data_IF_573181389192
#
_entry.id   IF_573181389192
#
_cell.length_a   1.000
_cell.length_b   1.000
_cell.length_c   1.000
_cell.angle_alpha   90.00
_cell.angle_beta   90.00
_cell.angle_gamma   90.00
#
_symmetry.space_group_name_H-M   'P 1'
#
loop_
_entity.id
_entity.type
_entity.pdbx_description
1 polymer ?
#
# COMPACT_ATOMS: atom_id res chain seq x y z
N UNK A 1 5.89 -1.08 29.79
CA UNK A 1 4.89 -2.09 28.89
C UNK A 1 3.69 -1.62 29.96
N UNK A 2 3.15 -0.32 29.66
CA UNK A 2 1.68 -0.11 30.40
C UNK A 2 0.56 -0.66 29.83
N UNK A 3 0.22 -1.97 30.57
CA UNK A 3 -1.30 -2.14 30.59
C UNK A 3 -2.41 -2.11 31.66
N UNK A 4 -2.87 -0.82 30.63
CA UNK A 4 -4.55 -0.42 31.33
C UNK A 4 -5.35 -1.24 32.47
N UNK A 5 -5.48 -1.10 33.84
CA UNK A 5 -5.96 -1.65 34.36
C UNK A 5 -7.11 -3.22 34.13
N UNK A 6 -7.65 -2.61 32.98
CA UNK A 6 -9.11 -3.57 32.09
C UNK A 6 -8.95 -5.06 32.48
N UNK A 7 -7.27 -5.83 32.37
CA UNK A 7 -7.35 -7.25 32.13
C UNK A 7 -6.69 -7.94 32.81
N UNK A 8 -7.47 -7.54 34.25
CA UNK A 8 -7.10 -8.45 35.69
C UNK A 8 -7.24 -9.82 35.69
N UNK A 9 -7.94 -10.18 34.37
CA UNK A 9 -8.04 -11.72 34.33
C UNK A 9 -7.46 -12.16 33.63
N UNK A 10 -6.59 -11.74 32.64
CA UNK A 10 -5.71 -12.16 31.94
C UNK A 10 -4.31 -12.64 32.69
N UNK A 11 -3.96 -11.85 33.44
CA UNK A 11 -2.72 -11.90 34.52
C UNK A 11 -3.13 -12.88 35.59
N UNK A 12 -3.99 -12.92 35.94
CA UNK A 12 -4.51 -14.06 36.89
C UNK A 12 -3.94 -15.44 36.45
N UNK A 13 -4.34 -15.64 35.44
CA UNK A 13 -4.02 -17.05 34.44
C UNK A 13 -2.41 -17.23 34.31
N UNK A 14 -2.06 -16.08 33.99
CA UNK A 14 -0.64 -16.75 33.75
C UNK A 14 0.16 -16.51 35.17
N UNK A 15 -0.09 -16.06 36.39
CA UNK A 15 0.23 -16.18 37.61
C UNK A 15 0.34 -17.68 37.68
N UNK A 16 -0.04 -18.69 37.33
CA UNK A 16 0.68 -20.22 37.82
C UNK A 16 1.04 -20.70 36.35
N UNK A 17 1.53 -20.23 35.44
CA UNK A 17 2.47 -20.55 34.07
C UNK A 17 3.79 -20.95 34.76
N UNK A 18 4.59 -21.86 34.23
CA UNK A 18 5.54 -22.26 34.71
C UNK A 18 6.44 -21.10 34.57
N UNK A 19 7.97 -20.69 35.40
CA UNK A 19 8.51 -19.66 34.83
C UNK A 19 9.49 -20.10 34.37
N UNK A 20 9.75 -21.23 33.73
CA UNK A 20 10.92 -21.91 33.19
C UNK A 20 11.02 -21.44 31.55
N UNK A 21 12.53 -21.02 31.60
CA UNK A 21 13.07 -20.63 30.57
C UNK A 21 13.25 -21.49 29.65
N UNK A 22 12.26 -21.41 28.51
CA UNK A 22 11.66 -22.16 27.03
C UNK A 22 12.87 -21.21 26.28
N UNK A 23 14.33 -22.29 25.98
CA UNK A 23 15.30 -21.80 25.22
C UNK A 23 14.89 -22.99 23.72
N UNK A 24 15.25 -22.28 22.66
CA UNK A 24 14.77 -23.11 21.42
C UNK A 24 15.76 -22.69 20.43
N UNK A 25 16.07 -23.79 19.62
CA UNK A 25 17.54 -23.60 18.95
C UNK A 25 16.23 -22.38 17.49
N UNK A 26 16.75 -21.72 17.23
CA UNK A 26 16.12 -20.53 15.83
C UNK A 26 17.12 -20.63 14.75
N UNK A 27 17.39 -21.12 13.73
CA UNK A 27 17.97 -20.78 12.60
C UNK A 27 17.25 -19.92 11.81
N UNK A 28 18.07 -18.75 10.97
CA UNK A 28 17.71 -17.78 10.31
C UNK A 28 16.44 -18.21 8.62
N UNK A 29 16.58 -19.98 8.71
CA UNK A 29 15.40 -20.14 7.76
C UNK A 29 14.31 -20.53 8.12
N UNK A 30 13.92 -20.59 9.63
CA UNK A 30 13.04 -20.88 10.42
C UNK A 30 11.92 -19.94 9.92
N UNK A 31 10.53 -20.29 9.62
CA UNK A 31 9.18 -19.86 9.45
C UNK A 31 9.01 -18.99 10.73
N UNK A 32 8.85 -17.52 11.41
CA UNK A 32 8.60 -16.58 12.00
C UNK A 32 6.98 -16.94 12.32
N UNK A 33 6.90 -16.52 10.77
CA UNK A 33 4.85 -16.16 10.83
C UNK A 33 4.52 -16.94 9.24
N UNK A 34 3.33 -17.68 9.44
CA UNK A 34 2.71 -18.47 8.23
C UNK A 34 1.42 -17.65 8.26
N UNK A 35 1.56 -16.85 7.25
CA UNK A 35 0.52 -16.12 6.66
C UNK A 35 -0.27 -15.84 6.08
N UNK A 36 -1.86 -16.34 5.67
CA UNK A 36 -2.42 -16.28 4.69
C UNK A 36 -2.99 -15.02 3.77
N UNK A 37 -3.22 -14.97 2.60
CA UNK A 37 -3.02 -14.11 1.69
C UNK A 37 -4.47 -14.60 0.93
N UNK A 38 -5.29 -14.17 0.31
CA UNK A 38 -6.68 -13.95 -0.28
C UNK A 38 -5.83 -14.57 -1.67
N UNK A 39 -5.93 -15.60 -2.20
CA UNK A 39 -5.43 -16.02 -4.09
C UNK A 39 -6.67 -15.65 -5.11
N UNK A 40 -6.67 -15.32 -5.89
CA UNK A 40 -7.27 -14.66 -7.08
C UNK A 40 -8.27 -16.09 -7.14
N UNK A 41 -7.31 -17.52 -6.91
CA UNK A 41 -8.30 -18.51 -6.94
C UNK A 41 -9.43 -19.22 -5.87
N UNK A 42 -9.65 -17.88 -5.14
CA UNK A 42 -10.44 -18.57 -4.37
C UNK A 42 -10.45 -19.04 -2.99
N UNK A 43 -9.23 -20.10 -2.82
CA UNK A 43 -8.12 -20.94 -2.06
C UNK A 43 -7.52 -19.73 -1.67
N UNK A 44 -7.01 -19.42 0.12
CA UNK A 44 -6.14 -18.79 0.75
C UNK A 44 -4.95 -19.57 0.48
N UNK A 45 -3.74 -18.89 0.00
CA UNK A 45 -2.08 -19.23 0.31
C UNK A 45 -1.46 -18.68 1.43
N UNK A 46 -0.86 -19.67 1.80
CA UNK A 46 0.05 -19.78 3.42
C UNK A 46 1.82 -19.21 2.47
N UNK A 47 1.95 -18.15 3.26
CA UNK A 47 3.02 -17.28 3.12
C UNK A 47 4.05 -17.71 3.87
N UNK A 48 5.29 -18.68 4.10
CA UNK A 48 6.19 -18.38 5.28
C UNK A 48 6.88 -17.47 4.97
N UNK A 49 7.22 -16.57 6.04
CA UNK A 49 7.66 -15.81 6.63
C UNK A 49 9.37 -16.17 7.36
N UNK A 50 9.76 -15.98 6.91
CA UNK A 50 10.85 -15.98 7.88
C UNK A 50 11.69 -14.96 8.69
N UNK A 51 12.59 -15.70 9.65
CA UNK A 51 13.35 -14.64 10.83
C UNK A 51 14.39 -13.41 9.52
N UNK A 52 14.77 -14.30 8.79
CA UNK A 52 16.27 -13.73 7.68
C UNK A 52 15.65 -12.35 7.09
N UNK A 53 14.51 -12.31 6.62
CA UNK A 53 13.29 -11.51 6.01
C UNK A 53 12.87 -10.30 6.95
N UNK A 54 12.51 -10.95 8.00
CA UNK A 54 12.30 -9.62 9.23
C UNK A 54 13.72 -9.14 9.60
N UNK A 55 15.02 -9.64 9.78
CA UNK A 55 15.79 -9.13 10.37
C UNK A 55 16.50 -7.97 9.48
N UNK A 56 16.61 -9.11 8.19
CA UNK A 56 17.05 -7.70 7.60
C UNK A 56 16.83 -6.13 6.73
N UNK A 57 14.81 -6.56 7.03
CA UNK A 57 14.39 -5.45 6.57
C UNK A 57 14.79 -3.98 7.75
N UNK A 58 14.95 -4.79 9.40
CA UNK A 58 15.01 -3.69 10.54
C UNK A 58 16.39 -3.27 10.13
N UNK A 59 17.08 -4.54 10.05
CA UNK A 59 18.69 -3.83 9.87
C UNK A 59 18.78 -2.65 8.63
N UNK A 60 18.13 -2.98 7.59
CA UNK A 60 18.51 -2.20 6.65
C UNK A 60 17.36 -0.94 6.94
N UNK A 61 16.60 -0.76 7.40
CA UNK A 61 15.40 0.57 7.46
C UNK A 61 15.18 0.44 8.23
N UNK A 62 15.39 0.57 10.14
CA UNK A 62 15.37 1.00 10.70
C UNK A 62 16.13 1.57 11.91
N UNK A 63 15.92 2.69 12.51
CA UNK A 63 17.21 2.98 13.21
C UNK A 63 16.92 2.12 14.46
N UNK A 64 18.19 1.48 15.21
CA UNK A 64 18.02 0.97 16.59
C UNK A 64 17.57 1.60 17.95
N UNK A 65 17.01 1.25 18.42
CA UNK A 65 16.89 1.62 19.99
C UNK A 65 18.30 2.72 20.40
N UNK A 66 18.17 4.03 20.84
CA UNK A 66 18.48 4.91 21.68
C UNK A 66 17.67 5.45 22.79
N UNK A 67 18.26 5.58 23.68
CA UNK A 67 17.93 6.12 24.93
C UNK A 67 17.56 7.21 25.40
N UNK A 68 18.40 7.74 23.84
CA UNK A 68 18.10 9.77 23.56
C UNK A 68 16.26 9.94 22.76
N UNK A 69 15.58 9.02 21.83
CA UNK A 69 14.84 9.51 21.11
C UNK A 69 13.60 8.52 21.78
N UNK A 70 12.74 9.42 22.35
CA UNK A 70 11.58 8.67 22.58
C UNK A 70 10.33 8.98 21.72
N UNK A 71 10.28 7.70 20.84
CA UNK A 71 8.89 7.68 20.10
C UNK A 71 7.94 6.99 20.05
N UNK A 72 6.69 6.93 19.64
CA UNK A 72 5.50 6.16 20.20
C UNK A 72 4.79 6.19 18.76
N UNK A 73 4.58 4.98 18.55
CA UNK A 73 3.99 4.36 17.15
C UNK A 73 2.78 3.82 17.56
N UNK A 74 1.98 4.26 16.65
CA UNK A 74 0.73 4.27 16.78
C UNK A 74 -0.43 3.17 15.83
N UNK A 75 -0.51 2.30 16.13
CA UNK A 75 -0.57 0.61 15.49
C UNK A 75 -1.97 0.86 15.05
N UNK A 76 -2.46 1.33 13.96
CA UNK A 76 -4.04 0.97 13.61
C UNK A 76 -4.13 0.02 12.20
N UNK A 77 -3.13 -0.61 11.48
CA UNK A 77 -3.09 -1.73 10.87
C UNK A 77 -2.85 -2.87 11.56
N UNK A 78 -3.83 -3.89 11.02
CA UNK A 78 -4.29 -5.80 12.07
C UNK A 78 -3.22 -6.22 11.47
N UNK A 79 -2.77 -6.77 13.09
CA UNK A 79 -1.49 -7.76 13.00
C UNK A 79 -1.93 -8.96 12.17
N UNK A 80 -2.56 -9.26 12.22
CA UNK A 80 -3.49 -10.45 10.83
C UNK A 80 -2.73 -10.41 9.37
N UNK A 81 -1.91 -9.11 9.13
CA UNK A 81 -1.43 -8.60 7.67
C UNK A 81 0.04 -8.21 8.10
N UNK A 82 0.92 -8.55 7.06
CA UNK A 82 2.26 -8.57 7.22
C UNK A 82 3.05 -6.84 7.92
N UNK A 83 2.21 -5.90 7.39
CA UNK A 83 1.96 -4.35 7.55
C UNK A 83 2.01 -4.47 8.95
N UNK A 84 1.33 -5.16 9.87
CA UNK A 84 1.05 -4.57 11.17
C UNK A 84 2.16 -5.56 12.28
N UNK A 85 2.98 -6.60 11.55
CA UNK A 85 3.37 -7.56 11.87
C UNK A 85 5.01 -6.36 12.11
N UNK A 86 5.00 -6.01 11.04
CA UNK A 86 6.42 -5.48 10.57
C UNK A 86 6.04 -4.28 11.56
N UNK A 87 5.12 -3.19 11.94
CA UNK A 87 5.25 -2.28 12.59
C UNK A 87 6.12 -2.52 13.86
N UNK A 88 5.19 -3.53 14.53
CA UNK A 88 5.81 -4.22 15.45
C UNK A 88 6.69 -4.72 15.96
N UNK A 89 7.58 -5.27 15.10
CA UNK A 89 9.09 -5.41 15.11
C UNK A 89 9.99 -4.08 14.79
N UNK A 90 9.54 -3.57 13.90
CA UNK A 90 10.63 -2.43 13.75
C UNK A 90 10.45 -1.28 15.76
N UNK A 91 9.14 -1.47 15.64
CA UNK A 91 8.45 -0.78 17.53
C UNK A 91 9.92 -1.03 18.11
N UNK A 92 9.69 -2.49 18.45
CA UNK A 92 10.48 -3.45 19.64
C UNK A 92 12.14 -2.91 19.20
N UNK A 93 12.69 -3.08 17.62
CA UNK A 93 13.92 -2.98 17.26
C UNK A 93 14.30 -1.32 17.78
N UNK A 94 13.58 -0.27 17.33
CA UNK A 94 13.56 0.92 17.60
C UNK A 94 13.27 1.66 19.14
N UNK A 95 13.17 0.55 20.11
CA UNK A 95 13.27 1.19 21.20
C UNK A 95 11.65 1.96 21.50
N UNK A 96 10.32 1.73 20.73
CA UNK A 96 9.83 2.62 20.19
C UNK A 96 8.27 2.15 21.03
N UNK A 97 7.42 3.36 21.63
CA UNK A 97 6.28 2.57 22.57
C UNK A 97 5.27 2.27 21.70
N UNK A 98 4.95 1.41 21.87
CA UNK A 98 3.82 1.02 20.74
C UNK A 98 2.27 1.33 21.45
N UNK A 99 1.46 2.06 20.85
CA UNK A 99 0.02 2.19 20.68
C UNK A 99 -1.20 1.74 20.21
N UNK A 100 -1.39 0.82 20.71
CA UNK A 100 -2.64 -0.23 19.52
C UNK A 100 -3.94 0.04 19.79
N UNK A 101 -4.75 0.56 18.26
CA UNK A 101 -6.15 0.63 18.23
C UNK A 101 -6.37 -0.61 17.80
N UNK A 102 -8.19 -1.16 18.27
CA UNK A 102 -8.60 -2.71 17.91
C UNK A 102 -9.21 -2.23 16.64
N UNK A 103 -9.67 -1.04 16.26
CA UNK A 103 -9.95 -0.73 15.19
C UNK A 103 -10.22 0.62 14.61
N UNK A 104 -9.71 0.83 13.39
CA UNK A 104 -9.69 2.21 12.89
C UNK A 104 -10.70 2.98 12.88
N UNK A 105 -10.67 3.88 13.93
CA UNK A 105 -12.03 5.23 13.98
C UNK A 105 -11.36 6.53 13.91
N UNK A 106 -11.50 7.46 13.26
CA UNK A 106 -10.79 9.05 13.03
C UNK A 106 -11.19 9.77 13.96
N UNK A 107 -11.84 10.24 14.59
CA UNK A 107 -11.87 11.05 15.65
C UNK A 107 -11.34 10.41 16.96
N UNK A 108 -11.41 9.06 16.93
CA UNK A 108 -10.43 8.37 18.27
C UNK A 108 -8.94 8.26 17.62
N UNK A 109 -8.95 8.17 16.50
CA UNK A 109 -7.56 8.21 15.92
C UNK A 109 -6.38 9.31 16.55
N UNK A 110 -7.22 10.14 16.13
CA UNK A 110 -6.72 12.17 16.39
C UNK A 110 -6.58 12.29 17.85
N UNK A 111 -7.56 11.84 18.35
CA UNK A 111 -7.49 11.83 20.44
C UNK A 111 -6.69 11.12 20.58
N UNK A 112 -6.17 9.98 20.10
CA UNK A 112 -5.55 9.01 20.77
C UNK A 112 -3.95 9.55 20.13
N UNK A 113 -3.51 10.21 18.96
CA UNK A 113 -2.44 11.13 18.41
C UNK A 113 -2.54 12.29 19.89
N UNK A 114 -3.14 12.56 19.81
CA UNK A 114 -3.16 13.96 21.13
C UNK A 114 -2.71 13.65 22.24
N UNK A 115 -3.52 12.55 23.21
CA UNK A 115 -3.39 11.90 24.58
C UNK A 115 -2.42 11.27 24.54
N UNK A 116 -1.64 10.33 23.40
CA UNK A 116 -0.45 9.68 23.67
C UNK A 116 0.65 10.09 23.18
N UNK A 117 0.93 11.65 22.84
CA UNK A 117 1.77 12.16 21.84
C UNK A 117 2.43 10.88 20.86
N UNK A 118 1.77 10.72 20.10
CA UNK A 118 2.16 9.80 18.79
C UNK A 118 2.74 10.41 18.02
N UNK A 119 3.94 10.18 17.80
CA UNK A 119 5.22 10.83 16.94
C UNK A 119 5.28 9.68 15.60
N UNK A 120 4.84 8.90 15.21
CA UNK A 120 4.69 7.47 14.09
C UNK A 120 3.10 7.10 14.31
N UNK A 121 2.82 6.87 12.49
CA UNK A 121 2.04 5.85 12.49
C UNK A 121 1.98 5.48 11.09
N UNK A 122 1.59 4.64 10.96
CA UNK A 122 0.88 3.85 9.69
C UNK A 122 -0.71 3.55 8.83
N UNK A 123 -0.79 4.21 8.16
CA UNK A 123 -2.00 4.40 7.53
C UNK A 123 -2.16 3.85 5.77
N UNK A 124 -3.23 3.77 5.64
CA UNK A 124 -3.25 3.00 4.48
C UNK A 124 -4.51 4.30 3.89
N UNK A 125 -4.39 4.50 2.46
CA UNK A 125 -4.65 5.73 1.54
C UNK A 125 -6.20 6.35 2.40
N UNK A 126 -7.31 5.15 2.77
CA UNK A 126 -8.88 5.62 3.01
C UNK A 126 -8.51 6.65 4.83
N UNK A 127 -7.51 5.75 5.40
CA UNK A 127 -7.48 6.01 6.44
C UNK A 127 -7.16 7.48 6.54
N UNK A 128 -5.81 7.99 5.86
CA UNK A 128 -5.07 9.13 5.83
C UNK A 128 -6.55 10.22 4.85
N UNK A 129 -7.15 9.76 4.15
CA UNK A 129 -8.40 10.45 3.37
C UNK A 129 -9.33 10.66 4.62
N UNK A 130 -9.56 9.93 5.39
CA UNK A 130 -10.69 9.70 6.33
C UNK A 130 -10.07 11.23 7.49
N UNK A 131 -8.45 11.32 7.63
CA UNK A 131 -8.27 12.00 8.45
C UNK A 131 -8.17 13.58 7.85
N UNK A 132 -8.10 13.74 6.91
CA UNK A 132 -7.71 14.96 6.35
C UNK A 132 -8.84 15.51 5.69
N UNK A 133 -9.90 14.85 5.46
CA UNK A 133 -11.31 15.27 5.22
C UNK A 133 -12.06 15.62 6.52
N UNK A 134 -11.53 15.36 7.39
CA UNK A 134 -12.99 15.03 8.77
C UNK A 134 -12.53 17.06 9.12
N UNK A 135 -13.66 17.22 8.89
CA UNK A 135 -14.23 18.14 9.35
C UNK A 135 -13.76 19.19 10.71
N UNK A 136 -13.20 17.83 11.74
CA UNK A 136 -13.52 18.01 12.92
C UNK A 136 -11.49 18.02 12.86
N UNK A 137 -10.80 18.24 11.90
CA UNK A 137 -9.19 17.90 12.04
C UNK A 137 -8.63 19.05 13.19
N UNK A 138 -9.31 20.20 12.70
CA UNK A 138 -8.41 21.61 14.08
C UNK A 138 -8.97 20.80 15.26
N UNK A 139 -10.02 20.87 15.32
CA UNK A 139 -9.95 20.20 17.18
C UNK A 139 -9.00 19.47 18.08
N UNK A 140 -8.37 19.05 17.33
CA UNK A 140 -7.15 17.98 17.77
C UNK A 140 -5.86 18.71 17.34
N UNK A 141 -5.35 18.23 18.36
CA UNK A 141 -3.31 18.23 18.40
C UNK A 141 -3.08 17.32 17.75
N UNK A 142 -2.26 17.32 16.48
CA UNK A 142 -1.43 16.38 16.02
C UNK A 142 -0.14 16.64 16.03
N UNK A 143 0.64 18.23 16.61
CA UNK A 143 1.70 18.36 16.47
C UNK A 143 3.03 17.71 16.82
N UNK A 144 2.46 16.58 17.58
CA UNK A 144 3.34 15.26 18.06
C UNK A 144 3.91 14.40 17.12
N UNK A 145 3.21 14.22 15.90
CA UNK A 145 3.31 13.36 14.60
C UNK A 145 4.63 14.14 13.85
N UNK A 146 5.48 13.23 13.78
CA UNK A 146 7.11 13.28 12.97
C UNK A 146 7.16 12.69 11.44
N UNK A 147 6.31 11.01 11.51
CA UNK A 147 6.40 10.51 10.18
C UNK A 147 4.99 9.55 10.55
N UNK A 148 4.64 10.09 9.09
CA UNK A 148 3.86 9.02 9.04
C UNK A 148 3.71 7.75 7.39
N UNK A 149 4.19 7.09 7.82
CA UNK A 149 3.93 5.38 6.64
C UNK A 149 2.78 5.32 6.07
N UNK A 150 3.17 5.07 4.38
CA UNK A 150 1.15 4.75 3.68
C UNK A 150 1.16 3.83 2.90
N UNK A 151 0.70 3.04 2.48
CA UNK A 151 0.90 1.80 1.66
C UNK A 151 0.44 1.01 1.72
N UNK A 152 0.01 -0.21 0.68
CA UNK A 152 -0.65 -1.28 0.75
C UNK A 152 -1.87 -1.34 -0.45
N UNK A 153 -2.22 0.38 -0.50
CA UNK A 153 -2.94 0.77 -1.84
C UNK A 153 -2.75 1.74 -2.50
N UNK A 154 -2.83 2.35 -3.48
CA UNK A 154 -2.82 3.22 -4.43
C UNK A 154 -2.92 4.42 -3.38
N UNK A 155 -1.69 5.30 -3.40
CA UNK A 155 -2.38 6.72 -2.83
C UNK A 155 -3.08 7.89 -3.45
N UNK A 156 -4.30 8.50 -3.87
CA UNK A 156 -4.55 9.49 -4.43
C UNK A 156 -3.88 10.65 -4.16
N UNK A 157 -3.68 11.42 -5.28
CA UNK A 157 -2.48 12.51 -5.40
C UNK A 157 -3.02 13.57 -4.41
N UNK A 158 -3.96 13.69 -4.53
CA UNK A 158 -5.37 14.56 -4.08
C UNK A 158 -4.84 14.79 -2.77
N UNK A 159 -4.95 13.51 -2.07
CA UNK A 159 -5.10 13.03 -0.55
C UNK A 159 -3.45 13.54 -0.02
N UNK A 160 -2.48 12.65 -1.32
CA UNK A 160 -1.31 13.05 0.19
C UNK A 160 -0.72 14.23 -0.33
N UNK A 161 -1.03 15.46 -0.95
CA UNK A 161 -0.95 16.61 -1.74
C UNK A 161 -1.35 17.48 -0.69
N UNK A 162 -2.80 17.31 -0.09
CA UNK A 162 -3.48 17.92 1.37
C UNK A 162 -2.70 17.57 2.32
N UNK A 163 -2.77 16.36 2.41
CA UNK A 163 -2.11 15.33 3.94
C UNK A 163 -0.43 16.59 3.67
N UNK A 164 0.34 16.11 2.58
CA UNK A 164 1.13 17.64 3.26
C UNK A 164 1.07 18.83 3.47
N UNK A 165 0.35 19.45 2.78
CA UNK A 165 -0.46 20.98 3.15
C UNK A 165 -0.74 21.17 4.83
N UNK A 166 -1.39 19.92 5.19
CA UNK A 166 -1.82 20.46 6.53
C UNK A 166 -1.01 19.85 8.09
N UNK A 167 -0.26 18.86 7.35
CA UNK A 167 0.62 18.64 8.46
C UNK A 167 2.33 18.92 8.02
N UNK A 168 2.34 20.25 8.00
CA UNK A 168 3.82 20.54 7.33
C UNK A 168 5.07 19.74 7.41
N UNK A 169 4.91 19.56 9.15
CA UNK A 169 6.05 19.04 9.73
C UNK A 169 6.35 17.42 10.08
N UNK A 170 5.16 16.71 9.11
CA UNK A 170 4.99 15.15 9.15
C UNK A 170 6.01 15.14 8.19
N UNK A 171 6.80 14.09 8.35
CA UNK A 171 7.73 13.28 6.82
C UNK A 171 7.00 11.90 6.43
N UNK A 172 6.50 11.98 5.28
CA UNK A 172 5.70 11.01 4.60
C UNK A 172 6.80 10.01 4.57
N UNK A 173 6.16 8.77 3.94
CA UNK A 173 6.83 7.82 3.20
C UNK A 173 5.95 6.80 2.73
N UNK A 174 6.15 6.40 1.57
CA UNK A 174 4.95 5.50 0.87
C UNK A 174 6.04 4.25 0.49
N UNK A 175 5.11 3.29 1.41
CA UNK A 175 6.08 1.52 1.41
C UNK A 175 5.16 0.59 0.31
N UNK A 176 5.62 0.38 -0.37
CA UNK A 176 5.17 -0.42 -1.78
C UNK A 176 5.62 -2.06 -1.31
N UNK A 177 4.78 -2.99 -1.53
CA UNK A 177 5.65 -4.90 -0.97
C UNK A 177 4.26 -5.81 -0.92
N UNK A 178 4.61 -6.64 -0.49
CA UNK A 178 3.28 -7.67 -0.67
C UNK A 178 3.75 -8.78 0.61
N UNK A 179 2.90 -9.89 0.82
CA UNK A 179 3.33 -10.85 1.94
C UNK A 179 4.43 -11.69 1.49
N UNK A 180 4.45 -11.84 -0.11
CA UNK A 180 5.23 -12.35 -0.25
C UNK A 180 6.79 -12.13 -0.47
N UNK A 181 6.61 -10.89 0.23
CA UNK A 181 8.32 -9.67 -0.07
C UNK A 181 8.01 -9.48 1.88
N UNK A 182 8.07 -10.45 2.55
CA UNK A 182 7.73 -9.63 3.85
C UNK A 182 7.45 -8.46 4.16
N UNK A 183 6.63 -7.67 3.66
CA UNK A 183 6.50 -6.33 3.66
C UNK A 183 6.68 -5.58 2.53
N UNK A 184 7.71 -4.72 2.85
CA UNK A 184 8.39 -3.55 1.78
C UNK A 184 9.23 -3.80 1.55
N UNK A 185 9.30 -3.87 -0.20
CA UNK A 185 10.60 -4.30 -1.12
C UNK A 185 10.91 -2.79 -1.69
N UNK A 186 10.08 -1.58 -2.08
CA UNK A 186 10.34 -0.37 -2.44
C UNK A 186 10.12 1.14 -1.54
N UNK A 187 10.22 1.63 -1.79
CA UNK A 187 9.89 2.82 -0.51
C UNK A 187 10.21 4.50 -1.32
N UNK A 188 8.78 5.41 -1.46
CA UNK A 188 9.32 6.58 -1.91
C UNK A 188 9.46 7.51 -0.75
N UNK A 189 11.09 8.26 -0.63
CA UNK A 189 11.22 8.81 0.91
C UNK A 189 10.55 9.61 0.98
N UNK A 190 10.76 10.26 2.39
CA UNK A 190 10.23 12.03 2.80
C UNK A 190 11.19 13.08 2.08
N UNK A 191 12.64 12.71 1.41
CA UNK A 191 12.54 13.83 0.60
C UNK A 191 11.65 13.90 -0.65
N UNK A 192 11.14 13.01 -1.26
CA UNK A 192 10.32 12.81 -2.50
C UNK A 192 8.91 13.54 -2.18
N UNK A 193 8.61 14.02 -0.79
CA UNK A 193 7.67 14.36 -0.97
C UNK A 193 7.65 16.00 -0.02
N UNK A 194 9.16 16.44 -0.17
CA UNK A 194 9.14 18.05 -0.45
C UNK A 194 9.52 18.32 -1.44
N UNK A 195 8.52 19.45 -1.54
CA UNK A 195 8.22 19.90 -3.41
C UNK A 195 9.21 21.27 -3.12
N UNK A 196 10.39 21.31 -3.15
CA UNK A 196 11.20 22.16 -3.24
C UNK A 196 12.47 22.14 -4.88
N UNK A 197 12.73 23.11 -4.85
CA UNK A 197 13.97 22.80 -6.39
C UNK A 197 13.32 23.81 -7.63
N UNK A 198 13.97 24.03 -8.76
CA UNK A 198 14.03 23.97 -10.15
C UNK A 198 12.71 23.51 -10.13
N UNK A 199 11.86 24.48 -10.73
CA UNK A 199 10.43 23.44 -11.67
C UNK A 199 10.58 21.91 -12.21
N UNK A 200 11.96 22.05 -12.53
CA UNK A 200 11.74 20.90 -13.15
C UNK A 200 11.86 19.86 -11.91
N UNK A 201 12.65 19.75 -11.07
CA UNK A 201 12.41 18.64 -10.14
C UNK A 201 11.62 18.87 -9.10
N UNK A 202 10.46 20.12 -9.71
CA UNK A 202 9.08 20.30 -8.62
C UNK A 202 8.34 19.12 -9.68
N UNK A 203 8.44 19.23 -10.79
CA UNK A 203 7.39 17.98 -11.87
C UNK A 203 7.84 16.76 -11.22
N UNK A 204 8.95 16.43 -11.73
CA UNK A 204 9.58 15.16 -11.22
C UNK A 204 8.86 14.76 -9.74
N UNK A 205 9.25 15.45 -8.72
CA UNK A 205 8.47 15.18 -7.43
C UNK A 205 7.13 14.79 -7.42
N UNK A 206 6.81 16.01 -8.28
CA UNK A 206 4.87 15.48 -8.28
C UNK A 206 4.54 14.58 -8.82
N UNK A 207 5.39 14.26 -9.93
CA UNK A 207 4.84 13.34 -10.71
C UNK A 207 5.25 11.56 -10.09
N UNK A 208 6.60 11.52 -9.26
CA UNK A 208 6.76 10.70 -8.64
C UNK A 208 5.86 10.33 -7.25
N UNK A 209 5.10 11.24 -6.79
CA UNK A 209 3.85 11.25 -5.92
C UNK A 209 2.64 10.69 -6.27
N UNK A 210 2.73 10.89 -7.72
CA UNK A 210 1.26 10.57 -8.53
C UNK A 210 1.18 8.76 -8.61
N UNK A 211 2.40 8.52 -8.77
CA UNK A 211 2.30 7.42 -9.53
C UNK A 211 3.88 6.23 -9.13
N UNK A 212 4.20 6.75 -8.58
CA UNK A 212 5.56 5.48 -8.03
C UNK A 212 5.55 5.14 -7.03
N UNK A 213 5.96 4.24 -6.71
CA UNK A 213 6.25 3.53 -5.65
C UNK A 213 7.54 3.29 -4.94
N UNK A 214 8.46 4.50 -5.24
CA UNK A 214 9.74 4.73 -4.68
C UNK A 214 11.19 3.70 -5.75
N UNK A 215 11.79 4.03 -5.01
CA UNK A 215 13.59 2.80 -5.44
C UNK A 215 13.33 1.64 -4.71
N UNK A 216 14.06 0.66 -4.78
CA UNK A 216 13.86 -0.51 -4.25
C UNK A 216 14.94 -0.23 -2.71
N UNK A 217 14.42 -0.80 -2.01
CA UNK A 217 15.30 -0.78 -0.55
C UNK A 217 16.63 -1.57 -0.69
N UNK A 218 17.57 -1.45 0.16
CA UNK A 218 19.37 -1.59 0.13
C UNK A 218 19.49 -3.00 0.16
N UNK A 219 18.46 -3.90 0.41
CA UNK A 219 18.50 -5.23 0.55
C UNK A 219 17.68 -6.04 0.04
N UNK A 220 17.06 -5.60 -1.25
CA UNK A 220 16.19 -6.00 -2.06
C UNK A 220 16.80 -5.63 -3.67
N UNK A 221 16.97 -6.73 -4.43
CA UNK A 221 16.85 -6.21 -6.16
C UNK A 221 15.88 -5.88 -6.40
N UNK A 222 15.28 -4.88 -7.55
CA UNK A 222 14.27 -5.34 -8.06
C UNK A 222 14.32 -4.95 -9.87
N UNK A 223 13.52 -5.32 -10.62
CA UNK A 223 13.86 -5.51 -12.01
C UNK A 223 12.91 -5.13 -13.14
N UNK A 224 12.63 -4.44 -14.05
CA UNK A 224 11.59 -5.10 -14.91
C UNK A 224 11.69 -5.72 -16.29
N UNK A 225 11.19 -6.67 -16.36
CA UNK A 225 11.38 -7.93 -17.99
C UNK A 225 10.41 -8.04 -18.21
N UNK A 226 10.41 -7.83 -19.56
CA UNK A 226 9.20 -8.54 -20.61
C UNK A 226 9.13 -9.87 -20.59
N UNK A 227 8.08 -10.06 -21.26
CA UNK A 227 7.95 -11.25 -21.95
C UNK A 227 8.83 -12.44 -22.17
N UNK A 228 9.76 -12.13 -22.69
CA UNK A 228 10.89 -12.82 -22.75
C UNK A 228 11.78 -13.03 -21.60
N UNK A 229 11.58 -12.72 -20.05
CA UNK A 229 12.02 -12.72 -19.24
C UNK A 229 13.51 -11.93 -19.24
N UNK A 230 13.30 -10.88 -20.44
CA UNK A 230 14.88 -10.09 -20.27
C UNK A 230 14.71 -8.79 -19.48
N UNK A 231 15.23 -8.64 -18.90
CA UNK A 231 15.17 -6.96 -18.21
C UNK A 231 15.29 -6.11 -19.61
N UNK A 232 14.15 -5.18 -19.33
CA UNK A 232 13.49 -3.67 -20.25
C UNK A 232 14.80 -2.64 -19.99
N UNK A 233 15.11 -1.75 -21.41
CA UNK A 233 15.63 -0.42 -21.09
C UNK A 233 14.36 0.12 -20.12
N UNK A 234 14.89 1.51 -19.63
CA UNK A 234 14.56 2.74 -18.99
C UNK A 234 13.51 3.24 -19.54
N UNK A 235 11.70 3.40 -18.93
CA UNK A 235 10.84 3.59 -19.17
C UNK A 235 9.95 2.67 -20.14
N UNK A 236 10.44 1.74 -20.27
CA UNK A 236 9.25 0.24 -20.84
C UNK A 236 8.80 -0.24 -19.93
N UNK A 237 7.22 -0.79 -20.03
CA UNK A 237 6.24 -1.25 -19.25
C UNK A 237 6.64 -3.00 -19.22
N UNK A 238 7.14 -3.63 -18.11
CA UNK A 238 6.98 -5.23 -17.96
C UNK A 238 6.76 -5.31 -16.47
N UNK A 239 6.99 -6.71 -15.89
CA UNK A 239 6.48 -7.25 -15.00
C UNK A 239 7.53 -7.23 -13.76
N UNK A 240 7.24 -6.58 -12.70
CA UNK A 240 8.09 -5.83 -11.56
C UNK A 240 8.36 -7.34 -11.45
N UNK A 241 9.75 -7.82 -11.21
CA UNK A 241 10.23 -8.84 -10.52
C UNK A 241 11.60 -8.66 -9.00
N UNK A 242 10.98 -9.05 -8.07
CA UNK A 242 12.02 -8.44 -7.07
C UNK A 242 12.72 -10.13 -6.23
N UNK A 243 14.32 -9.73 -6.11
CA UNK A 243 14.88 -10.49 -5.35
C UNK A 243 15.37 -10.16 -4.44
N UNK A 244 15.80 -10.78 -2.81
CA UNK A 244 16.44 -10.60 -1.86
C UNK A 244 16.32 -11.62 -0.31
N UNK A 245 16.59 -11.33 0.75
CA UNK A 245 16.73 -11.90 1.57
C UNK A 245 15.09 -12.50 2.10
N UNK A 246 14.76 -10.89 2.10
CA UNK A 246 12.94 -10.95 2.51
C UNK A 246 11.99 -11.85 1.60
N UNK A 247 12.47 -11.67 0.56
CA UNK A 247 11.38 -12.68 -0.43
C UNK A 247 10.90 -14.11 -0.21
N UNK A 248 9.82 -14.75 0.07
CA UNK A 248 9.33 -16.07 0.65
C UNK A 248 10.20 -17.04 -0.23
N UNK A 249 10.33 -18.32 0.43
CA UNK A 249 10.76 -19.70 -0.43
C UNK A 249 9.98 -20.22 -1.32
N UNK A 250 8.54 -19.96 -0.91
CA UNK A 250 7.70 -20.45 -1.69
C UNK A 250 6.38 -20.48 -0.76
N UNK A 251 5.36 -20.56 -1.93
CA UNK A 251 3.90 -20.85 -0.45
C UNK A 251 3.65 -22.34 0.06
N UNK A 252 3.32 -22.10 1.21
CA UNK A 252 3.37 -23.46 2.15
C UNK A 252 2.45 -24.34 1.06
N UNK A 253 3.52 -25.67 1.17
CA UNK A 253 2.38 -27.03 0.91
C UNK A 253 2.39 -26.56 -0.81
N UNK A 254 2.38 -25.78 -1.28
CA UNK A 254 2.10 -25.81 -2.55
C UNK A 254 2.76 -25.78 -3.81
N UNK A 255 3.76 -26.43 -4.45
CA UNK A 255 4.81 -26.66 -5.11
C UNK A 255 4.42 -25.91 -6.61
N UNK A 256 3.45 -26.29 -6.62
CA UNK A 256 2.75 -25.56 -8.16
C UNK A 256 2.74 -23.83 -8.39
N UNK A 257 2.15 -23.68 -7.48
CA UNK A 257 1.74 -21.93 -7.35
C UNK A 257 3.40 -21.33 -6.92
N UNK A 258 4.24 -22.42 -6.18
CA UNK A 258 5.62 -21.62 -5.86
C UNK A 258 6.10 -21.59 -7.46
N UNK A 259 6.17 -22.61 -8.19
CA UNK A 259 7.08 -22.68 -9.48
C UNK A 259 6.33 -21.37 -9.87
N UNK A 260 4.70 -21.04 -10.28
CA UNK A 260 4.60 -19.92 -11.24
C UNK A 260 4.63 -18.90 -10.45
N UNK A 261 5.14 -18.63 -8.88
CA UNK A 261 5.45 -17.03 -8.38
C UNK A 261 7.34 -17.59 -8.81
N UNK A 262 8.14 -17.94 -8.81
CA UNK A 262 9.48 -17.52 -9.44
C UNK A 262 9.52 -17.53 -10.94
N UNK A 263 10.77 -16.86 -11.37
CA UNK A 263 11.49 -17.46 -12.68
C UNK A 263 12.00 -18.59 -12.48
N UNK A 264 13.17 -18.95 -13.66
CA UNK A 264 13.60 -20.01 -13.48
C UNK A 264 14.90 -19.82 -12.55
N UNK A 265 15.52 -18.71 -12.41
CA UNK A 265 16.55 -18.20 -11.62
C UNK A 265 16.38 -17.42 -10.44
N UNK A 266 15.09 -17.49 -9.71
CA UNK A 266 14.59 -17.77 -8.54
C UNK A 266 14.76 -16.08 -8.06
N UNK A 267 14.05 -15.18 -8.84
CA UNK A 267 13.19 -14.06 -9.18
C UNK A 267 12.09 -14.03 -8.37
N UNK A 268 11.23 -13.43 -7.59
CA UNK A 268 9.84 -13.69 -7.08
C UNK A 268 9.01 -12.70 -8.54
N UNK A 269 8.20 -13.36 -8.99
CA UNK A 269 7.03 -12.18 -9.85
C UNK A 269 5.80 -11.69 -9.11
N UNK A 270 6.05 -10.60 -8.57
CA UNK A 270 5.68 -9.85 -8.48
C UNK A 270 3.86 -9.75 -7.99
N UNK A 271 3.50 -10.21 -9.91
CA UNK A 271 2.05 -9.64 -10.49
C UNK A 271 1.99 -8.52 -10.49
N UNK A 272 2.38 -7.64 -10.10
CA UNK A 272 2.34 -5.90 -10.45
C UNK A 272 3.06 -5.66 -11.99
N UNK A 273 2.70 -5.10 -12.95
CA UNK A 273 3.48 -4.25 -14.00
C UNK A 273 3.71 -2.68 -14.01
N UNK A 274 4.56 -2.61 -14.10
CA UNK A 274 5.56 -0.84 -13.65
C UNK A 274 6.64 -0.64 -15.09
N UNK A 275 6.98 0.32 -14.81
CA UNK A 275 8.46 0.68 -15.69
C UNK A 275 8.96 1.77 -14.55
N UNK A 276 10.68 1.87 -15.07
CA UNK A 276 11.71 2.51 -14.29
C UNK A 276 12.47 3.59 -14.54
N UNK A 277 12.52 4.90 -14.20
CA UNK A 277 12.74 5.99 -14.80
C UNK A 277 14.44 6.13 -14.59
N UNK A 278 15.28 7.18 -15.84
CA UNK A 278 16.68 7.36 -15.26
C UNK A 278 17.58 6.93 -13.91
N UNK A 279 16.00 7.89 -13.42
CA UNK A 279 16.87 7.74 -11.74
C UNK A 279 16.40 6.48 -10.46
N UNK A 280 16.31 5.61 -11.25
CA UNK A 280 15.70 4.49 -10.46
C UNK A 280 14.62 4.12 -9.43
N UNK A 281 13.42 5.36 -9.91
CA UNK A 281 11.92 5.18 -9.47
C UNK A 281 11.36 4.41 -10.54
N UNK A 282 10.63 3.06 -9.52
CA UNK A 282 9.92 2.33 -10.19
C UNK A 282 8.35 3.10 -9.81
N UNK A 283 7.62 3.11 -11.56
CA UNK A 283 6.24 3.61 -11.34
C UNK A 283 5.52 2.74 -11.71
N UNK A 284 4.09 2.41 -11.25
CA UNK A 284 2.82 1.27 -11.34
C UNK A 284 2.19 1.24 -12.75
N UNK A 285 2.01 0.68 -13.28
CA UNK A 285 1.44 0.65 -14.25
C UNK A 285 0.09 -0.48 -14.29
N UNK A 286 -0.02 -1.14 -13.28
CA UNK A 286 -1.10 -1.94 -12.33
C UNK A 286 -0.78 -3.13 -12.54
N UNK A 287 -1.58 -4.17 -11.78
CA UNK A 287 -2.03 -5.21 -11.81
C UNK A 287 -2.16 -6.06 -12.86
N UNK A 288 -0.78 -7.18 -13.35
CA UNK A 288 -1.35 -8.10 -14.72
C UNK A 288 -2.97 -8.08 -14.81
N UNK A 289 -3.17 -8.83 -13.86
CA UNK A 289 -4.81 -9.04 -13.94
C UNK A 289 -5.65 -7.83 -13.70
N UNK A 290 -5.37 -6.92 -13.59
CA UNK A 290 -6.24 -5.66 -13.95
C UNK A 290 -6.03 -4.82 -14.66
N UNK A 291 -4.46 -4.79 -15.77
CA UNK A 291 -5.15 -4.13 -16.55
C UNK A 291 -5.74 -3.76 -18.05
N UNK A 292 -6.11 -2.85 -18.24
CA UNK A 292 -6.67 -2.90 -19.57
C UNK A 292 -6.16 -3.14 -20.77
N UNK A 293 -6.46 -4.12 -21.39
CA UNK A 293 -5.84 -4.13 -22.78
C UNK A 293 -6.96 -3.67 -23.89
N UNK A 294 -6.41 -2.36 -24.58
CA UNK A 294 -7.42 -1.51 -25.35
C UNK A 294 -6.51 -1.53 -26.50
N UNK A 295 -6.85 -2.78 -27.11
CA UNK A 295 -6.19 -2.95 -28.90
C UNK A 295 -4.85 -2.99 -29.05
N UNK A 296 -4.41 -3.73 -28.03
CA UNK A 296 -2.66 -4.07 -27.56
C UNK A 296 -2.27 -2.62 -26.76
N UNK A 297 -2.63 -1.77 -26.36
CA UNK A 297 -2.85 -1.03 -26.16
C UNK A 297 -2.97 -1.08 -24.05
N UNK A 298 -1.47 -0.77 -23.31
CA UNK A 298 -1.93 -0.94 -21.94
C UNK A 298 -2.37 0.28 -21.16
N UNK A 299 -3.34 0.21 -20.58
CA UNK A 299 -3.95 1.07 -20.00
C UNK A 299 -4.36 0.90 -18.24
N UNK A 300 -3.45 1.44 -17.22
CA UNK A 300 -3.61 1.59 -16.24
C UNK A 300 -4.81 2.27 -15.28
N UNK A 301 -5.41 1.56 -14.99
CA UNK A 301 -6.57 1.89 -14.02
C UNK A 301 -6.45 2.87 -13.10
N UNK A 302 -5.05 2.65 -12.20
CA UNK A 302 -5.03 3.91 -11.48
C UNK A 302 -5.06 5.55 -12.04
N UNK A 303 -4.06 5.61 -12.99
CA UNK A 303 -3.82 6.83 -14.04
C UNK A 303 -5.58 7.57 -14.45
N UNK A 304 -6.25 6.46 -14.68
CA UNK A 304 -7.72 7.05 -14.33
C UNK A 304 -8.42 7.47 -13.46
N UNK A 305 -8.19 6.55 -12.32
CA UNK A 305 -8.86 6.70 -11.05
C UNK A 305 -8.43 7.83 -10.63
N UNK A 306 -6.90 8.47 -11.11
CA UNK A 306 -6.18 9.81 -10.24
C UNK A 306 -6.66 10.72 -10.89
N UNK A 307 -6.91 10.49 -12.31
CA UNK A 307 -7.53 11.79 -13.57
C UNK A 307 -8.62 11.96 -12.80
N UNK A 308 -9.79 10.74 -12.45
CA UNK A 308 -11.71 11.08 -12.18
C UNK A 308 -11.22 11.40 -10.60
N UNK A 309 -10.46 11.09 -10.20
CA UNK A 309 -10.80 11.43 -8.32
C UNK A 309 -10.43 12.80 -7.93
N UNK A 310 -10.02 13.60 -9.07
CA UNK A 310 -9.31 14.74 -9.24
C UNK A 310 -10.86 15.96 -9.12
N UNK A 311 -12.11 15.31 -9.85
CA UNK A 311 -13.13 16.19 -9.77
C UNK A 311 -13.56 16.43 -8.45
N UNK A 312 -14.34 17.81 -8.25
CA UNK A 312 -14.46 17.95 -7.10
C UNK A 312 -15.48 17.14 -6.65
N UNK A 313 -16.95 16.66 -7.47
CA UNK A 313 -17.90 15.94 -6.89
C UNK A 313 -17.48 14.16 -6.53
N UNK A 314 -16.32 13.74 -6.64
CA UNK A 314 -16.11 12.56 -6.64
C UNK A 314 -15.85 11.93 -5.43
N UNK A 315 -16.07 11.62 -4.46
CA UNK A 315 -15.48 11.14 -3.46
C UNK A 315 -14.80 9.53 -3.26
N UNK A 316 -14.95 8.63 -4.20
CA UNK A 316 -14.54 7.45 -4.86
C UNK A 316 -14.49 6.94 -6.21
N UNK A 317 -13.48 6.11 -6.62
CA UNK A 317 -13.71 6.22 -7.49
C UNK A 317 -12.95 4.38 -8.46
N UNK A 318 -13.62 3.40 -9.11
CA UNK A 318 -12.39 2.22 -9.34
C UNK A 318 -12.92 2.13 -10.87
N UNK A 319 -11.33 2.16 -11.31
CA UNK A 319 -12.09 1.42 -12.98
C UNK A 319 -11.34 0.18 -13.26
N UNK A 320 -12.34 -0.01 -13.58
CA UNK A 320 -12.34 -1.80 -14.67
C UNK A 320 -12.05 -2.11 -15.99
N UNK A 321 -11.45 -2.90 -16.46
CA UNK A 321 -11.40 -3.38 -17.62
C UNK A 321 -12.95 -4.02 -17.90
N UNK A 322 -13.82 -3.89 -19.02
CA UNK A 322 -15.12 -4.73 -19.58
C UNK A 322 -14.71 -5.03 -21.07
N UNK A 323 -15.16 -6.21 -21.32
CA UNK A 323 -15.10 -6.83 -22.76
C UNK A 323 -15.37 -5.72 -23.76
N UNK A 324 -15.28 -5.30 -25.07
CA UNK A 324 -15.25 -4.56 -26.09
C UNK A 324 -15.48 -5.70 -27.41
N UNK A 325 -16.25 -5.82 -28.20
CA UNK A 325 -15.88 -6.59 -29.29
C UNK A 325 -15.23 -5.82 -30.31
N UNK A 326 -14.74 -4.53 -30.54
CA UNK A 326 -14.19 -4.01 -31.34
C UNK A 326 -12.74 -3.70 -30.62
N UNK A 327 -12.52 -3.86 -29.31
CA UNK A 327 -11.36 -3.19 -28.80
C UNK A 327 -10.43 -3.99 -28.16
N UNK A 328 -11.39 -5.12 -27.60
CA UNK A 328 -10.82 -6.44 -26.84
C UNK A 328 -11.15 -6.05 -25.39
N UNK A 329 -10.87 -5.07 -24.46
CA UNK A 329 -11.89 -4.07 -23.25
C UNK A 329 -11.35 -3.08 -23.38
N UNK A 330 -12.39 -2.02 -22.77
CA UNK A 330 -12.47 -0.82 -22.76
C UNK A 330 -12.41 -0.35 -21.12
N UNK A 331 -12.08 0.84 -20.45
CA UNK A 331 -12.18 1.13 -19.28
C UNK A 331 -13.44 1.42 -18.96
N UNK A 332 -14.47 1.32 -17.69
CA UNK A 332 -15.42 1.54 -17.30
C UNK A 332 -14.91 2.13 -15.76
N UNK A 333 -15.45 3.01 -15.75
CA UNK A 333 -15.46 3.75 -14.34
C UNK A 333 -16.70 3.92 -13.12
N UNK A 334 -16.17 3.41 -11.97
CA UNK A 334 -17.38 3.39 -11.19
C UNK A 334 -17.58 4.37 -10.27
N UNK A 335 -18.03 5.20 -10.12
CA UNK A 335 -18.16 6.32 -9.14
C UNK A 335 -18.98 6.34 -7.98
N UNK A 336 -18.42 6.73 -6.90
CA UNK A 336 -19.45 7.44 -5.76
C UNK A 336 -19.25 9.00 -5.62
N UNK A 337 -20.19 9.56 -5.45
CA UNK A 337 -20.43 11.06 -5.28
C UNK A 337 -20.06 11.42 -3.96
N UNK A 338 -20.24 12.26 -4.03
CA UNK A 338 -19.56 13.35 -2.41
C UNK A 338 -21.65 13.00 -2.05
N UNK A 339 -21.47 13.20 -0.31
CA UNK A 339 -22.96 13.50 -0.25
C UNK A 339 -23.68 14.78 -0.40
N UNK A 340 -24.66 14.72 -0.81
CA UNK A 340 -25.54 16.00 -1.79
C UNK A 340 -25.10 16.51 -2.98
N UNK A 341 -24.37 15.92 -3.86
CA UNK A 341 -23.75 16.68 -4.74
C UNK A 341 -24.40 15.22 -6.10
N UNK A 342 -24.58 16.00 -7.37
CA UNK A 342 -24.74 15.27 -8.66
C UNK A 342 -23.66 15.58 -9.20
N UNK A 343 -24.05 14.95 -10.50
CA UNK A 343 -22.88 14.55 -11.47
C UNK A 343 -23.60 14.13 -12.52
N UNK A 344 -23.15 14.07 -13.68
CA UNK A 344 -23.54 13.15 -15.11
C UNK A 344 -22.54 12.49 -15.59
N UNK A 345 -22.84 11.64 -16.36
CA UNK A 345 -21.67 10.69 -17.22
C UNK A 345 -20.75 11.82 -17.88
N UNK A 346 -21.06 12.69 -18.66
CA UNK A 346 -21.21 13.97 -19.60
C UNK A 346 -19.70 14.58 -18.86
N UNK A 347 -20.06 15.48 -17.53
CA UNK A 347 -19.22 15.94 -16.60
C UNK A 347 -17.96 15.47 -16.54
N UNK A 348 -18.07 14.20 -15.97
CA UNK A 348 -16.87 13.29 -15.53
C UNK A 348 -16.12 12.64 -17.18
N UNK A 349 -16.92 12.98 -18.14
CA UNK A 349 -16.05 12.39 -19.34
C UNK A 349 -15.45 13.70 -19.93
N UNK A 350 -16.30 15.08 -20.11
CA UNK A 350 -15.15 16.06 -20.07
C UNK A 350 -14.36 16.48 -19.26
N UNK A 351 -14.30 15.60 -18.39
CA UNK A 351 -13.33 16.23 -17.24
C UNK A 351 -11.96 15.28 -17.43
N UNK A 352 -12.53 14.25 -18.00
CA UNK A 352 -11.29 13.07 -18.38
C UNK A 352 -10.46 13.39 -19.72
N UNK A 353 -11.16 13.94 -20.76
CA UNK A 353 -10.85 14.78 -22.09
C UNK A 353 -9.75 15.64 -21.48
N UNK A 354 -9.56 16.44 -20.40
CA UNK A 354 -8.58 17.86 -20.26
C UNK A 354 -7.81 16.94 -19.65
N UNK A 355 -7.65 16.02 -19.21
CA UNK A 355 -6.61 14.93 -18.49
C UNK A 355 -6.02 13.96 -19.24
N UNK A 356 -6.51 13.00 -19.96
CA UNK A 356 -6.02 12.06 -20.60
C UNK A 356 -6.60 11.78 -21.90
N UNK A 357 -5.42 11.20 -22.35
CA UNK A 357 -5.17 10.47 -23.70
C UNK A 357 -6.68 10.05 -24.62
N UNK A 358 -6.83 10.05 -25.49
CA UNK A 358 -8.22 9.46 -26.23
C UNK A 358 -8.41 8.13 -25.87
N UNK A 359 -7.77 7.69 -26.15
CA UNK A 359 -7.76 5.85 -26.11
C UNK A 359 -7.44 5.75 -24.27
N UNK A 360 -7.39 6.12 -23.46
CA UNK A 360 -7.41 6.00 -22.13
C UNK A 360 -8.65 6.46 -21.30
N UNK A 361 -9.17 7.39 -21.85
CA UNK A 361 -10.68 8.16 -21.49
C UNK A 361 -11.91 6.38 -21.40
N UNK A 362 -12.21 6.52 -20.14
CA UNK A 362 -13.78 5.48 -19.84
C UNK A 362 -14.61 5.73 -21.13
N UNK A 363 -14.72 4.22 -21.23
CA UNK A 363 -15.80 4.04 -22.54
C UNK A 363 -17.54 4.79 -22.23
N UNK A 364 -17.57 4.29 -20.58
CA UNK A 364 -19.09 3.88 -19.57
C UNK A 364 -18.13 4.81 -17.89
N UNK A 365 -19.62 5.63 -17.69
CA UNK A 365 -19.41 6.00 -16.59
C UNK A 365 -20.83 5.77 -15.67
N UNK A 366 -20.55 4.82 -14.89
CA UNK A 366 -21.75 4.53 -13.69
C UNK A 366 -21.51 4.89 -12.52
N UNK A 367 -22.53 5.86 -11.59
CA UNK A 367 -22.89 6.01 -10.59
C UNK A 367 -22.85 4.94 -9.41
N UNK A 368 -22.51 4.94 -8.55
CA UNK A 368 -22.49 3.61 -7.27
C UNK A 368 -22.86 4.40 -6.06
N UNK A 369 -23.45 3.28 -4.67
CA UNK A 369 -23.31 3.53 -3.57
C UNK A 369 -22.43 3.69 -3.06
N UNK A 370 -21.35 2.18 -3.30
CA UNK A 370 -20.47 1.81 -2.65
C UNK A 370 -19.33 1.05 -3.39
N UNK A 371 -18.14 1.25 -3.28
CA UNK A 371 -17.14 0.08 -3.56
C UNK A 371 -17.09 -1.26 -2.99
N UNK A 372 -16.81 -2.27 -3.11
CA UNK A 372 -16.42 -2.88 -2.44
C UNK A 372 -14.92 -3.65 -2.01
N UNK A 373 -15.05 -3.32 -0.63
CA UNK A 373 -13.15 -3.60 0.04
C UNK A 373 -13.08 -4.51 0.54
N UNK A 374 -11.92 -5.43 0.56
CA UNK A 374 -11.41 -6.17 1.86
C UNK A 374 -10.95 -5.26 3.62
N UNK A 375 -11.14 -5.96 4.38
CA UNK A 375 -10.92 -5.65 6.00
C UNK A 375 -9.86 -4.77 6.09
N UNK A 376 -8.63 -4.46 4.78
CA UNK A 376 -7.85 -3.83 4.82
C UNK A 376 -8.09 -2.33 4.30
N UNK A 377 -9.32 -1.78 3.71
CA UNK A 377 -9.89 -1.22 2.70
C UNK A 377 -9.27 -1.11 1.35
N UNK A 378 -8.92 -1.85 0.85
CA UNK A 378 -8.26 -2.43 -0.63
C UNK A 378 -9.60 -2.56 -1.41
N UNK A 379 -9.59 -2.13 -2.58
CA UNK A 379 -10.80 -2.45 -3.88
C UNK A 379 -10.59 -3.72 -3.76
N UNK A 380 -11.59 -4.40 -4.01
CA UNK A 380 -12.47 -5.95 -4.83
C UNK A 380 -12.59 -5.56 -5.67
N UNK A 381 -11.60 -5.43 -6.99
CA UNK A 381 -11.90 -5.11 -8.55
C UNK A 381 -12.44 -6.54 -9.65
N UNK A 382 -12.08 -7.88 -8.45
CA UNK A 382 -12.28 -9.04 -9.00
C UNK A 382 -14.05 -8.86 -8.93
N UNK A 383 -14.36 -8.53 -8.05
CA UNK A 383 -15.92 -8.27 -7.33
C UNK A 383 -16.60 -7.30 -8.19
N UNK A 384 -16.20 -6.30 -8.64
CA UNK A 384 -16.59 -5.36 -9.36
C UNK A 384 -16.70 -5.62 -10.70
N UNK A 385 -15.47 -6.98 -11.46
CA UNK A 385 -16.16 -6.94 -12.47
C UNK A 385 -17.05 -7.92 -12.99
N UNK A 386 -17.51 -9.00 -11.82
CA UNK A 386 -18.75 -9.81 -11.10
C UNK A 386 -20.29 -8.83 -11.28
N UNK A 387 -20.07 -8.08 -10.53
CA UNK A 387 -21.14 -7.11 -10.85
C UNK A 387 -21.13 -6.07 -11.63
N UNK A 388 -20.17 -5.58 -12.29
CA UNK A 388 -20.50 -4.57 -12.84
C UNK A 388 -19.94 -4.86 -14.39
N UNK A 389 -18.96 -6.05 -14.61
CA UNK A 389 -17.96 -6.46 -15.86
C UNK A 389 -19.20 -6.37 -17.22
N UNK A 390 -20.54 -6.93 -17.04
CA UNK A 390 -21.36 -7.07 -17.99
C UNK A 390 -22.21 -5.65 -18.06
N UNK A 391 -21.88 -5.62 -19.10
CA UNK A 391 -23.06 -4.14 -19.90
C UNK A 391 -24.40 -4.78 -20.23
#
# INVERSE_FOLDING_TARGET
MCVSERSSHTFARQAGAPDDEVITDIGDNDVTILMYTSGTTGKPKGVPLRHDGFVSYMLGSVDPASPEVEERNLLTVPLYHVAGIQAVLAAIYGGRTLVMMRQFEVNEWMKTVQQEHASRAMLVPTMLKNIVDNPDFSKYDLSSLKVITYGAAPMPFEVITKAMKILPDVRFINAFGQTETASTITALGPEDHIIEGTEEEKQKKLKRLGSSIGKPLPDVEVKIVGDDGKELPRGEVGDIIAKGSRIMSGYWQDEEKTKQAFTPDGWLITKDRGWMDEDGYIFLAGRGDDLIIRAGENISPEELENAIYSYPKVEEVAVIGVSDPEWGQVPKALIVLKKGVTATPEEIMEHCRAKLASFKRPRSVMFVNELPRNPMGKLLKTKLRELYGED
#
